data_IF_119121654241
#
_entry.id   IF_119121654241
#
_cell.length_a   1.000
_cell.length_b   1.000
_cell.length_c   1.000
_cell.angle_alpha   90.00
_cell.angle_beta   90.00
_cell.angle_gamma   90.00
#
_symmetry.space_group_name_H-M   'P 1'
#
loop_
_entity.id
_entity.type
_entity.pdbx_description
1 polymer ?
#
# COMPACT_ATOMS: atom_id res chain seq x y z
N UNK A 1 24.35 -0.79 8.77
CA UNK A 1 23.52 -1.06 7.76
C UNK A 1 22.65 -0.53 7.98
N UNK A 2 22.10 0.30 6.91
CA UNK A 2 20.73 1.01 7.20
C UNK A 2 19.59 0.55 6.29
N UNK A 3 19.05 0.52 6.78
CA UNK A 3 17.46 -0.02 6.46
C UNK A 3 16.64 1.24 5.13
N UNK A 4 16.92 0.61 3.71
CA UNK A 4 16.43 1.71 3.01
C UNK A 4 14.31 1.57 2.59
N UNK A 5 14.26 2.87 3.03
CA UNK A 5 12.08 2.31 3.07
C UNK A 5 12.47 2.92 1.29
N UNK A 6 11.06 1.85 0.42
CA UNK A 6 11.03 2.15 -0.34
C UNK A 6 9.38 2.18 -0.66
N UNK A 7 8.89 2.40 -1.52
CA UNK A 7 7.79 2.10 -2.33
C UNK A 7 7.36 1.84 -3.30
N UNK A 8 6.48 0.79 -3.72
CA UNK A 8 5.93 0.34 -4.96
C UNK A 8 4.19 0.56 -5.31
N UNK A 9 4.24 1.05 -6.30
CA UNK A 9 3.34 2.01 -6.71
C UNK A 9 2.53 1.45 -8.21
N UNK A 10 1.26 1.11 -8.85
CA UNK A 10 1.25 0.38 -9.83
C UNK A 10 -0.05 0.78 -9.59
N UNK A 11 -1.20 0.27 -10.50
CA UNK A 11 -2.44 -0.06 -11.11
C UNK A 11 -2.45 -1.46 -11.77
N UNK A 12 -3.65 -1.97 -10.65
CA UNK A 12 -4.01 -3.92 -11.66
C UNK A 12 -4.81 -3.05 -12.96
N UNK A 13 -4.13 -3.64 -13.64
CA UNK A 13 -5.26 -3.90 -15.03
C UNK A 13 -6.29 -4.47 -15.00
N UNK A 14 -6.55 -5.23 -14.02
CA UNK A 14 -8.16 -6.28 -14.13
C UNK A 14 -8.30 -5.68 -13.16
N UNK A 15 -8.34 -4.87 -12.41
CA UNK A 15 -9.92 -4.97 -11.12
C UNK A 15 -9.75 -5.48 -10.06
N UNK A 16 -8.88 -6.66 -10.36
CA UNK A 16 -9.46 -8.09 -9.55
C UNK A 16 -8.48 -8.33 -8.14
N UNK A 17 -7.51 -7.71 -8.28
CA UNK A 17 -6.60 -7.68 -6.79
C UNK A 17 -7.29 -7.27 -5.52
N UNK A 18 -7.55 -7.27 -4.55
CA UNK A 18 -8.11 -6.39 -3.31
C UNK A 18 -6.90 -6.30 -2.78
N UNK A 19 -6.05 -7.11 -2.58
CA UNK A 19 -4.56 -6.88 -2.09
C UNK A 19 -3.46 -7.39 -2.96
N UNK A 20 -2.45 -6.46 -2.80
CA UNK A 20 -0.77 -6.63 -3.35
C UNK A 20 0.13 -7.08 -2.45
N UNK A 21 0.91 -7.68 -2.75
CA UNK A 21 2.08 -8.74 -1.93
C UNK A 21 3.16 -8.58 -2.23
N UNK A 22 4.59 -7.59 -1.79
CA UNK A 22 5.23 -7.66 -1.97
C UNK A 22 6.41 -8.58 -1.83
N UNK A 23 7.05 -8.88 -2.39
CA UNK A 23 7.76 -10.10 -2.29
C UNK A 23 9.37 -9.49 -2.48
N UNK A 24 10.55 -9.88 -1.53
CA UNK A 24 11.68 -9.94 -1.88
C UNK A 24 12.32 -11.33 -2.50
N UNK A 25 12.57 -11.47 -3.95
CA UNK A 25 13.15 -12.74 -4.51
C UNK A 25 15.03 -12.79 -3.41
N UNK A 26 14.56 -13.78 -3.28
CA UNK A 26 16.77 -14.32 -2.48
C UNK A 26 17.37 -14.59 -3.58
N UNK A 27 18.32 -14.45 -3.41
CA UNK A 27 19.82 -15.15 -4.74
C UNK A 27 19.31 -16.46 -5.08
N UNK A 28 18.68 -17.19 -4.67
CA UNK A 28 18.20 -18.61 -5.18
C UNK A 28 16.55 -18.28 -5.71
N UNK A 29 16.56 -18.54 -6.82
CA UNK A 29 15.46 -18.38 -7.84
C UNK A 29 14.05 -18.81 -6.94
N UNK A 30 14.20 -19.64 -6.26
CA UNK A 30 12.92 -20.45 -6.00
C UNK A 30 12.56 -19.80 -4.40
N UNK A 31 13.21 -18.83 -3.80
CA UNK A 31 12.44 -18.25 -2.62
C UNK A 31 12.52 -16.78 -2.50
N UNK A 32 11.18 -16.94 -1.82
CA UNK A 32 10.26 -15.41 -1.28
C UNK A 32 10.05 -14.90 -0.19
N UNK A 33 10.56 -14.01 0.44
CA UNK A 33 10.55 -13.47 1.42
C UNK A 33 9.70 -12.14 1.54
N UNK A 34 8.24 -12.52 1.94
CA UNK A 34 7.07 -11.44 2.00
C UNK A 34 7.70 -10.10 2.85
N UNK A 35 7.57 -9.07 2.37
CA UNK A 35 8.35 -8.28 3.07
C UNK A 35 7.03 -6.73 3.09
N UNK A 36 6.26 -7.00 2.35
CA UNK A 36 5.11 -5.95 2.30
C UNK A 36 3.30 -6.63 1.88
N UNK A 37 2.63 -5.80 2.26
CA UNK A 37 1.11 -5.60 1.69
C UNK A 37 0.61 -4.89 2.16
N UNK A 38 -0.48 -4.51 0.51
CA UNK A 38 -1.43 -3.34 0.73
C UNK A 38 -2.72 -3.57 -0.14
N UNK A 39 -3.77 -2.61 0.57
CA UNK A 39 -4.96 -2.30 0.04
C UNK A 39 -5.03 -2.26 -1.59
N UNK A 40 -5.79 -2.31 -2.43
CA UNK A 40 -6.09 -2.13 -4.02
C UNK A 40 -7.51 -1.10 -3.91
N UNK A 41 -7.43 0.09 -4.44
CA UNK A 41 -8.58 1.07 -3.96
C UNK A 41 -9.56 0.43 -5.42
N UNK A 42 -10.87 -0.15 -4.54
CA UNK A 42 -11.69 -0.60 -5.09
C UNK A 42 -12.51 0.17 -6.12
N UNK A 43 -13.19 -0.77 -7.55
CA UNK A 43 -14.40 0.19 -7.73
C UNK A 43 -15.59 0.51 -7.36
N UNK A 44 -15.27 1.46 -6.70
CA UNK A 44 -16.65 1.92 -5.81
C UNK A 44 -16.69 3.63 -6.65
N UNK A 45 -18.27 4.19 -6.62
CA UNK A 45 -18.43 5.29 -6.93
C UNK A 45 -18.11 6.75 -6.03
N UNK A 46 -17.78 7.60 -6.30
CA UNK A 46 -17.35 8.69 -5.69
C UNK A 46 -15.76 8.74 -5.44
N UNK A 47 -14.77 8.09 -6.18
CA UNK A 47 -13.65 8.48 -5.68
C UNK A 47 -13.00 9.53 -5.52
N UNK A 48 -12.19 10.22 -4.73
CA UNK A 48 -11.14 11.40 -4.91
C UNK A 48 -10.81 11.46 -6.55
N UNK A 49 -10.93 13.21 -7.10
CA UNK A 49 -10.35 13.50 -8.01
C UNK A 49 -8.86 12.79 -8.00
N UNK A 50 -7.95 12.08 -9.21
CA UNK A 50 -7.45 11.07 -9.16
C UNK A 50 -6.75 10.04 -9.18
N UNK A 51 -7.72 9.50 -7.83
CA UNK A 51 -8.16 8.26 -7.62
C UNK A 51 -8.51 6.95 -8.74
N UNK A 52 -8.00 6.02 -9.26
CA UNK A 52 -8.77 5.16 -9.62
C UNK A 52 -8.84 3.91 -9.60
N UNK A 53 -9.80 2.74 -9.48
CA UNK A 53 -9.77 1.45 -9.21
C UNK A 53 -8.21 0.87 -9.98
N UNK A 54 -7.94 -0.06 -9.06
CA UNK A 54 -6.86 -0.68 -9.37
C UNK A 54 -5.63 -0.49 -8.95
N UNK A 55 -5.48 1.34 -7.99
CA UNK A 55 -4.23 1.96 -7.98
C UNK A 55 -4.00 1.40 -6.32
N UNK A 56 -2.70 0.77 -6.07
CA UNK A 56 -2.19 0.77 -5.17
C UNK A 56 -1.10 1.51 -4.87
N UNK A 57 -0.26 1.40 -3.14
CA UNK A 57 1.05 1.82 -3.23
C UNK A 57 1.09 1.34 -1.67
N UNK A 58 2.22 0.73 -1.57
CA UNK A 58 2.65 0.11 -0.11
C UNK A 58 4.43 0.69 -0.46
N UNK A 59 4.56 0.90 1.25
CA UNK A 59 5.94 1.37 1.33
C UNK A 59 6.51 0.08 2.43
N UNK A 60 7.50 -0.22 2.25
CA UNK A 60 8.07 -1.34 2.95
C UNK A 60 9.49 -0.97 2.79
N UNK A 61 10.13 -2.17 3.67
CA UNK A 61 12.11 -1.89 4.12
C UNK A 61 12.25 -2.86 3.49
N UNK A 62 13.31 -2.37 2.71
CA UNK A 62 14.12 -3.52 1.73
C UNK A 62 15.07 -4.35 2.60
N UNK A 63 15.08 -5.44 2.95
CA UNK A 63 15.94 -6.65 3.75
C UNK A 63 17.67 -6.14 3.27
N UNK A 64 18.59 -5.91 4.44
CA UNK A 64 19.83 -6.01 4.05
C UNK A 64 20.09 -6.95 2.91
N UNK A 65 21.21 -6.19 1.92
CA UNK A 65 21.68 -7.52 1.08
C UNK A 65 20.99 -7.61 -0.37
N UNK A 66 19.21 -7.18 -0.34
CA UNK A 66 18.83 -7.77 -1.22
C UNK A 66 18.83 -5.50 -2.13
N UNK A 67 18.50 -6.22 -3.25
CA UNK A 67 18.79 -4.54 -4.66
C UNK A 67 16.88 -4.68 -4.65
N UNK A 68 16.68 -3.31 -5.05
CA UNK A 68 15.11 -3.52 -5.52
C UNK A 68 14.79 -3.95 -6.77
N UNK A 69 16.12 -4.53 -7.64
CA UNK A 69 15.23 -5.34 -8.60
C UNK A 69 15.16 -6.46 -8.59
N UNK A 70 15.39 -7.04 -7.04
CA UNK A 70 14.77 -8.41 -6.54
C UNK A 70 13.45 -8.18 -6.31
N UNK A 71 12.65 -6.92 -6.26
CA UNK A 71 11.49 -7.17 -5.73
C UNK A 71 10.51 -7.41 -7.18
N UNK A 72 9.31 -8.20 -6.36
CA UNK A 72 8.14 -8.94 -6.97
C UNK A 72 6.66 -8.64 -6.08
N UNK A 73 6.21 -7.70 -7.15
CA UNK A 73 4.63 -7.54 -7.19
C UNK A 73 3.29 -8.54 -7.39
N UNK A 74 2.66 -9.26 -6.63
CA UNK A 74 1.52 -10.09 -7.33
C UNK A 74 0.61 -9.65 -6.11
N UNK A 75 -0.32 -9.64 -7.06
CA UNK A 75 -2.21 -9.88 -6.31
C UNK A 75 -2.46 -11.28 -5.81
N UNK A 76 -1.47 -12.27 -6.05
CA UNK A 76 -1.75 -13.65 -5.17
C UNK A 76 -0.97 -13.70 -4.06
N UNK A 77 -1.01 -14.85 -3.19
CA UNK A 77 -0.68 -15.04 -1.71
C UNK A 77 0.93 -16.45 -2.29
N UNK A 78 0.71 -16.75 -3.52
CA UNK A 78 1.55 -17.73 -3.35
C UNK A 78 2.68 -17.25 -4.91
N UNK A 79 2.62 -15.58 -5.05
CA UNK A 79 3.56 -15.34 -5.38
C UNK A 79 3.92 -15.22 -6.95
N UNK A 80 2.97 -15.95 -7.73
CA UNK A 80 2.85 -16.22 -8.84
C UNK A 80 2.19 -15.66 -9.85
N UNK A 81 1.36 -14.53 -9.57
CA UNK A 81 0.44 -14.12 -10.25
C UNK A 81 1.33 -12.44 -10.41
N UNK A 82 1.95 -12.14 -10.93
CA UNK A 82 2.53 -10.87 -11.32
C UNK A 82 2.39 -9.65 -11.81
N UNK A 83 2.18 -8.40 -10.90
CA UNK A 83 1.43 -7.10 -11.46
C UNK A 83 2.26 -6.41 -12.20
N UNK A 84 1.93 -6.46 -13.50
CA UNK A 84 2.69 -5.74 -14.63
C UNK A 84 2.44 -4.05 -14.49
N UNK A 85 4.03 -3.64 -15.05
CA UNK A 85 3.85 -1.69 -14.85
C UNK A 85 3.88 -0.94 -13.27
N UNK A 86 4.50 -1.96 -12.36
CA UNK A 86 4.60 -1.40 -11.10
C UNK A 86 6.23 -0.91 -11.11
N UNK A 87 5.91 0.39 -10.50
CA UNK A 87 7.53 1.67 -10.29
C UNK A 87 7.72 0.96 -8.49
N UNK A 88 9.05 0.59 -8.36
CA UNK A 88 9.79 0.37 -7.42
C UNK A 88 10.98 1.63 -7.10
N UNK A 89 10.18 2.53 -6.08
CA UNK A 89 11.71 3.60 -5.70
C UNK A 89 11.49 3.90 -4.25
N UNK A 90 13.34 4.34 -4.38
CA UNK A 90 13.65 4.74 -2.92
C UNK A 90 13.03 6.07 -2.31
N UNK A 91 12.12 6.11 -1.06
CA UNK A 91 11.37 7.11 -0.49
C UNK A 91 12.73 8.16 -0.12
N UNK A 92 12.21 8.79 -0.45
CA UNK A 92 13.13 10.23 0.07
C UNK A 92 13.41 10.05 1.59
N UNK A 93 14.01 10.45 2.24
CA UNK A 93 14.28 10.41 3.54
C UNK A 93 14.10 11.82 4.51
N UNK A 94 13.61 12.64 3.90
CA UNK A 94 13.41 14.20 3.36
C UNK A 94 12.02 13.67 4.37
N UNK A 95 11.66 13.64 5.38
CA UNK A 95 10.34 14.18 5.91
C UNK A 95 10.98 14.71 7.75
N UNK A 96 11.64 15.82 8.12
CA UNK A 96 11.57 15.40 9.25
C UNK A 96 9.89 15.38 9.87
N UNK A 97 9.97 14.72 10.72
CA UNK A 97 8.40 14.61 11.80
C UNK A 97 8.39 15.86 12.45
N UNK A 98 7.45 16.75 11.62
CA UNK A 98 6.82 18.08 12.85
C UNK A 98 6.18 17.49 12.94
N UNK A 99 5.59 16.98 14.95
CA UNK A 99 4.52 16.82 15.10
C UNK A 99 3.05 17.93 14.64
N UNK A 100 2.45 17.66 14.33
CA UNK A 100 1.17 18.81 14.17
C UNK A 100 0.69 19.20 15.45
N UNK A 101 1.08 20.41 15.61
CA UNK A 101 0.36 21.05 17.10
C UNK A 101 -0.66 21.60 16.38
N UNK A 102 -1.61 20.62 15.96
CA UNK A 102 -2.94 20.77 15.98
C UNK A 102 -4.28 19.71 16.57
N UNK A 103 -4.46 20.09 17.72
CA UNK A 103 -5.64 19.74 18.58
C UNK A 103 -6.97 19.49 17.65
N UNK A 104 -6.94 17.98 17.53
CA UNK A 104 -8.62 17.83 16.94
C UNK A 104 -8.89 17.61 17.90
N UNK A 105 -10.33 18.93 17.76
CA UNK A 105 -11.57 19.34 18.59
C UNK A 105 -12.42 18.09 18.23
N UNK A 106 -12.85 17.64 18.95
CA UNK A 106 -13.73 16.28 19.00
C UNK A 106 -15.05 17.04 18.57
N UNK A 107 -15.36 17.30 17.78
CA UNK A 107 -17.07 18.19 17.03
C UNK A 107 -17.58 16.86 17.78
N UNK A 108 -18.19 16.37 18.60
CA UNK A 108 -19.38 15.92 18.97
C UNK A 108 -20.37 15.81 17.57
N UNK A 109 -20.84 14.56 16.89
CA UNK A 109 -21.80 14.50 16.59
C UNK A 109 -22.75 13.58 17.63
N UNK A 110 -23.88 14.60 18.21
CA UNK A 110 -24.96 13.72 18.62
C UNK A 110 -26.27 14.11 17.31
N UNK A 111 -26.32 12.66 17.09
CA UNK A 111 -27.71 12.52 16.97
C UNK A 111 -28.71 12.49 17.40
N UNK A 112 -29.79 13.17 16.48
CA UNK A 112 -31.35 13.47 17.12
C UNK A 112 -31.69 12.53 16.32
N UNK A 113 -32.39 11.26 16.60
CA UNK A 113 -33.36 10.15 16.23
C UNK A 113 -33.53 9.76 17.63
N UNK A 114 -35.20 10.17 18.25
CA UNK A 114 -35.30 9.15 19.02
C UNK A 114 -36.93 9.22 19.16
N UNK A 115 -37.52 8.68 18.32
CA UNK A 115 -38.86 8.38 18.40
C UNK A 115 -39.85 8.79 19.14
N UNK A 116 -40.99 9.85 19.30
CA UNK A 116 -42.32 9.73 20.39
C UNK A 116 -43.12 8.53 19.71
N UNK A 117 -43.12 7.28 20.55
CA UNK A 117 -43.89 6.58 20.73
C UNK A 117 -44.62 6.05 22.02
N UNK A 118 -46.31 6.01 22.03
CA UNK A 118 -46.94 6.21 23.74
C UNK A 118 -47.09 7.48 24.46
#
# INVERSE_FOLDING_TARGET
MSNEIFRASGVDPNDGAKIVYVWCRDNNQDSYTLIGSGYVVGAQAGLPPGIRPGQFCVVFILPPGHSADTIVITDDTNGKEFLPNVSVIPCSTSAVFQPGVGAISDGAAADASTARLA
#
